data_IF_624184831416
#
_entry.id   IF_624184831416
#
_cell.length_a   1.000
_cell.length_b   1.000
_cell.length_c   1.000
_cell.angle_alpha   90.00
_cell.angle_beta   90.00
_cell.angle_gamma   90.00
#
_symmetry.space_group_name_H-M   'P 1'
#
loop_
_entity.id
_entity.type
_entity.pdbx_description
1 polymer ?
#
# COMPACT_ATOMS: atom_id res chain seq x y z
N UNK A 1 44.58 -54.43 8.65
CA UNK A 1 44.97 -54.52 10.19
C UNK A 1 43.76 -53.51 10.44
N UNK A 2 42.29 -53.28 10.98
CA UNK A 2 42.05 -54.63 11.97
C UNK A 2 42.68 -53.76 13.81
N UNK A 3 41.58 -53.62 14.54
CA UNK A 3 42.02 -52.87 15.91
C UNK A 3 41.74 -51.72 16.27
N UNK A 4 39.54 -52.39 16.59
CA UNK A 4 39.03 -52.55 17.50
C UNK A 4 38.96 -51.59 19.09
N UNK A 5 37.94 -51.51 19.02
CA UNK A 5 36.86 -50.60 20.22
C UNK A 5 37.55 -50.62 21.73
N UNK A 6 37.21 -49.86 22.95
CA UNK A 6 35.66 -49.88 23.25
C UNK A 6 35.10 -48.53 23.87
N UNK A 7 33.86 -48.24 24.10
CA UNK A 7 33.07 -48.70 24.90
C UNK A 7 33.52 -48.36 26.27
N UNK A 8 33.28 -47.19 27.49
CA UNK A 8 31.44 -46.50 27.26
C UNK A 8 31.26 -45.49 28.21
N UNK A 9 30.19 -44.42 28.64
CA UNK A 9 29.86 -44.41 29.64
C UNK A 9 28.65 -43.58 29.59
N UNK A 10 27.45 -43.92 30.00
CA UNK A 10 26.33 -43.51 30.36
C UNK A 10 26.30 -42.47 31.43
N UNK A 11 25.70 -41.54 31.22
CA UNK A 11 24.98 -40.36 32.52
C UNK A 11 23.62 -40.93 32.57
N UNK A 12 22.85 -41.10 33.00
CA UNK A 12 21.57 -41.42 33.22
C UNK A 12 21.11 -39.90 33.93
N UNK A 13 19.81 -38.82 33.26
CA UNK A 13 18.89 -38.17 33.84
C UNK A 13 17.60 -38.55 33.60
N UNK A 14 17.19 -39.28 34.78
CA UNK A 14 15.48 -40.01 34.95
C UNK A 14 14.78 -37.96 34.68
N UNK A 15 14.00 -38.03 34.16
CA UNK A 15 13.07 -36.87 33.93
C UNK A 15 11.80 -37.60 33.87
N UNK A 16 10.69 -37.66 35.11
CA UNK A 16 9.67 -38.41 35.75
C UNK A 16 8.14 -37.71 34.99
N UNK A 17 8.04 -39.00 33.74
CA UNK A 17 6.31 -38.79 33.90
C UNK A 17 5.65 -37.88 34.19
N UNK A 18 4.87 -36.60 33.85
CA UNK A 18 3.48 -36.53 33.62
C UNK A 18 2.39 -36.35 33.16
N UNK A 19 1.98 -37.31 33.64
CA UNK A 19 0.29 -37.87 32.84
C UNK A 19 -0.75 -36.63 33.16
N UNK A 20 -0.81 -35.80 31.86
CA UNK A 20 -1.86 -34.65 32.53
C UNK A 20 -2.77 -35.20 31.58
N UNK A 21 -4.15 -35.28 32.41
CA UNK A 21 -5.40 -35.98 31.82
C UNK A 21 -5.98 -34.80 31.05
N UNK A 22 -6.48 -34.98 29.73
CA UNK A 22 -7.94 -34.55 29.20
C UNK A 22 -7.97 -33.47 29.06
N UNK A 23 -7.99 -33.02 27.90
CA UNK A 23 -9.12 -32.08 27.52
C UNK A 23 -8.95 -32.35 25.59
N UNK A 24 -10.00 -33.34 25.57
CA UNK A 24 -10.77 -33.21 23.96
C UNK A 24 -10.93 -31.67 23.54
N UNK A 25 -10.11 -30.62 22.63
CA UNK A 25 -10.30 -30.26 21.54
C UNK A 25 -10.71 -30.63 20.24
N UNK A 26 -11.75 -31.87 20.42
CA UNK A 26 -13.03 -31.41 19.30
C UNK A 26 -13.70 -30.04 19.13
N UNK A 27 -12.43 -29.13 19.12
CA UNK A 27 -13.58 -27.83 18.08
C UNK A 27 -12.99 -28.30 16.62
N UNK A 28 -13.89 -29.06 16.03
CA UNK A 28 -14.07 -28.71 14.20
C UNK A 28 -14.21 -27.35 14.22
N UNK A 29 -13.05 -26.92 13.70
CA UNK A 29 -12.56 -25.47 12.85
C UNK A 29 -13.89 -26.21 11.88
N UNK A 30 -15.24 -25.71 11.86
CA UNK A 30 -15.89 -25.07 10.71
C UNK A 30 -15.11 -24.23 10.12
N UNK A 31 -14.48 -24.95 9.10
CA UNK A 31 -13.57 -23.79 7.91
C UNK A 31 -14.87 -23.99 7.03
N UNK A 32 -16.38 -23.10 7.35
CA UNK A 32 -16.64 -22.36 5.86
C UNK A 32 -15.66 -21.93 4.80
N UNK A 33 -16.03 -22.81 3.84
CA UNK A 33 -14.53 -22.50 3.21
C UNK A 33 -15.04 -20.87 2.52
N UNK A 34 -14.27 -19.66 3.12
CA UNK A 34 -14.41 -18.47 2.46
C UNK A 34 -14.03 -18.55 1.13
N UNK A 35 -14.55 -18.55 -0.11
CA UNK A 35 -13.74 -18.27 -1.00
C UNK A 35 -13.57 -16.78 -1.61
N UNK A 36 -12.32 -16.45 -0.53
CA UNK A 36 -11.69 -15.53 -0.63
C UNK A 36 -10.79 -14.57 -1.97
N UNK A 37 -11.35 -15.09 -2.89
CA UNK A 37 -11.05 -14.66 -4.27
C UNK A 37 -12.01 -13.64 -4.54
N UNK A 38 -13.30 -13.86 -4.04
CA UNK A 38 -14.42 -12.92 -4.10
C UNK A 38 -14.63 -11.87 -3.21
N UNK A 39 -13.64 -11.57 -2.55
CA UNK A 39 -13.51 -10.78 -0.94
C UNK A 39 -13.12 -9.51 -1.63
N UNK A 40 -13.60 -8.37 -1.37
CA UNK A 40 -12.55 -6.92 -1.45
C UNK A 40 -11.37 -6.81 -0.91
N UNK A 41 -10.26 -5.96 -1.29
CA UNK A 41 -9.26 -5.99 -0.59
C UNK A 41 -9.67 -5.84 0.91
N UNK A 42 -10.71 -4.65 1.08
CA UNK A 42 -10.80 -4.34 2.66
C UNK A 42 -11.13 -5.88 3.44
N UNK A 43 -12.16 -6.79 2.94
CA UNK A 43 -12.92 -8.12 3.20
C UNK A 43 -11.64 -8.89 4.08
N UNK A 44 -10.25 -9.08 2.49
CA UNK A 44 -9.97 -9.82 3.22
C UNK A 44 -8.75 -9.16 3.90
N UNK A 45 -8.35 -8.03 4.36
CA UNK A 45 -7.39 -7.73 5.43
C UNK A 45 -8.23 -7.88 6.52
N UNK A 46 -8.72 -7.50 6.54
CA UNK A 46 -10.12 -7.78 8.14
C UNK A 46 -10.33 -8.62 7.94
N UNK A 47 -10.27 -9.71 7.57
CA UNK A 47 -10.28 -11.20 7.71
C UNK A 47 -9.04 -11.92 8.58
N UNK A 48 -8.37 -11.51 7.40
CA UNK A 48 -6.60 -11.62 8.21
C UNK A 48 -6.69 -10.91 9.36
N UNK A 49 -6.94 -9.73 9.63
CA UNK A 49 -6.88 -9.36 10.71
C UNK A 49 -7.59 -9.90 12.47
N UNK A 50 -8.29 -10.52 12.15
CA UNK A 50 -9.31 -10.96 12.57
C UNK A 50 -8.73 -12.30 13.27
N UNK A 51 -8.16 -13.20 12.15
CA UNK A 51 -7.54 -14.62 12.55
C UNK A 51 -6.21 -14.08 13.26
N UNK A 52 -5.62 -13.21 12.78
CA UNK A 52 -4.17 -13.13 13.28
C UNK A 52 -4.16 -12.48 14.75
N UNK A 53 -3.68 -13.63 15.63
CA UNK A 53 -3.13 -13.12 16.94
C UNK A 53 -1.44 -12.21 16.96
N UNK A 54 -1.19 -12.68 16.05
CA UNK A 54 0.76 -11.98 15.86
C UNK A 54 0.41 -10.67 15.60
N UNK A 55 0.90 -9.94 16.80
CA UNK A 55 1.01 -8.52 16.70
C UNK A 55 1.79 -7.99 15.83
N UNK A 56 2.82 -8.52 15.21
CA UNK A 56 3.95 -8.57 14.44
C UNK A 56 2.95 -8.06 12.87
N UNK A 57 2.09 -9.55 12.40
CA UNK A 57 1.69 -9.87 11.52
C UNK A 57 0.57 -8.77 11.46
N UNK A 58 -0.19 -8.32 12.50
CA UNK A 58 -1.45 -7.29 12.19
C UNK A 58 -0.64 -6.23 12.02
N UNK A 59 0.41 -5.70 12.24
CA UNK A 59 1.42 -4.31 11.99
C UNK A 59 1.94 -4.28 10.21
N UNK A 60 1.94 -5.46 10.22
CA UNK A 60 2.22 -5.69 8.73
C UNK A 60 0.61 -5.54 8.11
N UNK A 61 -0.04 -5.76 8.12
CA UNK A 61 -1.74 -6.03 7.49
C UNK A 61 -1.81 -4.49 7.63
N UNK A 62 -1.79 -3.63 8.84
CA UNK A 62 -1.95 -2.23 8.73
C UNK A 62 -1.03 -1.82 7.75
N UNK A 63 -0.12 -1.67 7.34
CA UNK A 63 0.81 -1.31 6.45
C UNK A 63 0.66 -1.24 5.78
N UNK A 64 0.34 -2.45 5.20
CA UNK A 64 -0.01 -3.16 3.98
C UNK A 64 -1.25 -2.23 3.27
N UNK A 65 -1.78 -1.74 4.08
CA UNK A 65 -3.79 -0.95 3.93
C UNK A 65 -3.36 -0.05 3.32
N UNK A 66 -2.28 0.61 4.27
CA UNK A 66 -2.04 2.03 4.12
C UNK A 66 -0.98 2.20 2.77
N UNK A 67 -0.18 1.17 2.69
CA UNK A 67 0.68 1.38 1.04
C UNK A 67 -0.36 0.84 0.21
N UNK A 68 -1.54 0.19 -0.10
CA UNK A 68 -2.29 -0.23 -1.01
C UNK A 68 -2.65 1.21 -1.86
N UNK A 69 -2.99 2.32 -0.45
CA UNK A 69 -3.77 3.72 -1.35
C UNK A 69 -2.55 4.17 -1.07
N UNK A 70 -1.75 4.35 -0.87
CA UNK A 70 -0.57 5.25 -1.48
C UNK A 70 0.15 4.92 -2.85
N UNK A 71 0.25 3.45 -3.01
CA UNK A 71 0.25 3.01 -4.24
C UNK A 71 -0.30 3.59 -5.60
N UNK A 72 -1.82 3.45 -4.97
CA UNK A 72 -2.87 3.58 -6.16
C UNK A 72 -2.77 5.37 -6.43
N UNK A 73 -2.99 5.98 -5.37
CA UNK A 73 -2.65 7.47 -5.85
C UNK A 73 -1.48 8.18 -6.10
N UNK A 74 -0.26 7.09 -5.68
CA UNK A 74 0.82 7.90 -6.56
C UNK A 74 1.19 7.61 -7.44
N UNK A 75 0.65 6.15 -8.53
CA UNK A 75 0.44 6.00 -9.54
C UNK A 75 -0.33 6.30 -10.44
N UNK A 76 -1.58 7.06 -10.19
CA UNK A 76 -2.35 7.98 -10.70
C UNK A 76 -1.78 9.51 -10.76
N UNK A 77 -0.91 10.01 -10.29
CA UNK A 77 -0.53 10.95 -9.66
C UNK A 77 1.07 10.70 -10.58
N UNK A 78 1.78 9.94 -10.77
CA UNK A 78 2.61 9.41 -12.01
C UNK A 78 2.21 9.61 -13.56
N UNK A 79 0.92 8.60 -13.40
CA UNK A 79 0.85 8.85 -14.79
C UNK A 79 0.25 10.22 -15.52
N UNK A 80 -0.58 10.91 -14.48
CA UNK A 80 -0.87 12.24 -14.64
C UNK A 80 0.07 13.20 -15.02
N UNK A 81 1.06 13.60 -14.07
CA UNK A 81 2.68 13.84 -14.39
C UNK A 81 3.41 13.40 -15.46
N UNK A 82 3.04 12.18 -16.08
CA UNK A 82 3.92 11.89 -17.27
C UNK A 82 3.54 12.42 -18.46
N UNK A 83 1.83 12.76 -18.36
CA UNK A 83 1.36 13.14 -19.54
C UNK A 83 1.12 14.73 -19.66
N UNK A 84 1.12 15.38 -18.56
CA UNK A 84 1.16 17.00 -18.21
C UNK A 84 2.54 17.73 -18.65
N UNK A 85 2.16 18.91 -19.10
CA UNK A 85 3.33 19.63 -19.55
C UNK A 85 3.21 21.21 -18.49
N UNK A 86 3.98 21.14 -17.53
CA UNK A 86 4.58 22.71 -16.42
C UNK A 86 4.94 23.81 -17.30
N UNK A 87 3.66 24.70 -17.23
CA UNK A 87 4.11 25.79 -18.16
C UNK A 87 4.12 27.18 -16.60
N UNK A 88 5.64 27.46 -17.03
CA UNK A 88 6.44 28.62 -15.38
C UNK A 88 7.04 29.57 -16.26
N UNK A 89 6.86 30.85 -15.75
CA UNK A 89 7.35 32.08 -15.98
C UNK A 89 6.79 32.91 -16.67
N UNK A 90 5.39 32.58 -16.94
CA UNK A 90 4.53 33.75 -17.69
C UNK A 90 4.29 34.86 -16.72
N UNK A 91 4.19 35.64 -17.27
CA UNK A 91 4.26 37.37 -16.64
C UNK A 91 2.28 37.38 -16.30
N UNK A 92 1.92 37.24 -15.00
CA UNK A 92 0.85 37.17 -14.72
C UNK A 92 0.48 39.26 -14.66
N UNK A 93 -1.18 39.04 -15.15
CA UNK A 93 -1.40 40.51 -15.30
C UNK A 93 -1.78 41.20 -13.98
N UNK A 94 -2.02 42.49 -13.64
CA UNK A 94 -1.77 43.55 -12.46
C UNK A 94 -3.10 42.92 -11.62
N UNK A 95 -2.74 42.77 -10.15
CA UNK A 95 -4.28 42.40 -9.30
C UNK A 95 -4.87 43.25 -9.15
N UNK A 96 -4.90 44.43 -9.73
CA UNK A 96 -6.30 45.61 -9.53
C UNK A 96 -6.75 45.32 -11.16
N UNK A 97 -6.56 44.27 -11.99
CA UNK A 97 -7.63 44.04 -13.08
C UNK A 97 -8.81 43.11 -12.49
N UNK A 98 -9.83 42.89 -12.77
CA UNK A 98 -10.33 41.84 -12.34
C UNK A 98 -10.32 40.67 -12.51
N UNK A 99 -10.02 39.26 -11.23
CA UNK A 99 -10.44 38.22 -11.52
C UNK A 99 -10.59 37.33 -12.71
N UNK A 100 -11.59 37.97 -13.47
CA UNK A 100 -12.22 37.19 -14.57
C UNK A 100 -11.13 37.80 -15.72
N UNK A 101 -10.99 38.66 -15.95
CA UNK A 101 -9.24 39.46 -16.86
C UNK A 101 -8.51 38.95 -17.11
N UNK A 102 -8.20 38.63 -15.77
CA UNK A 102 -6.57 38.20 -15.32
C UNK A 102 -6.47 36.65 -15.58
N UNK A 103 -7.49 35.73 -15.59
CA UNK A 103 -7.53 34.85 -15.90
C UNK A 103 -7.48 34.39 -17.32
N UNK A 104 -8.63 35.17 -17.94
CA UNK A 104 -9.13 35.06 -19.59
C UNK A 104 -7.49 35.30 -20.36
N UNK A 105 -6.98 36.72 -19.58
CA UNK A 105 -5.31 36.40 -20.09
C UNK A 105 -4.63 35.35 -19.99
N UNK A 106 -4.39 35.08 -19.11
CA UNK A 106 -3.48 33.57 -18.46
C UNK A 106 -3.86 32.67 -19.38
N UNK A 107 -5.27 32.08 -19.33
CA UNK A 107 -5.65 31.34 -20.36
C UNK A 107 -5.25 31.47 -21.88
N UNK A 108 -5.53 32.58 -22.15
CA UNK A 108 -4.71 33.23 -23.79
C UNK A 108 -3.89 33.10 -23.63
N UNK A 109 -2.74 33.40 -22.95
CA UNK A 109 -1.27 32.98 -23.12
C UNK A 109 -0.83 31.73 -23.28
N UNK A 110 -1.64 30.43 -22.32
CA UNK A 110 -1.61 29.27 -22.07
C UNK A 110 -2.03 28.42 -23.61
N UNK A 111 -2.92 29.17 -23.87
CA UNK A 111 -3.31 28.31 -25.42
C UNK A 111 -2.67 28.79 -26.65
N UNK A 112 -1.88 30.21 -26.61
CA UNK A 112 -1.31 30.43 -27.57
C UNK A 112 0.21 29.85 -27.60
N UNK A 113 0.63 29.45 -26.59
CA UNK A 113 1.69 28.21 -26.36
C UNK A 113 1.44 26.74 -26.55
N UNK A 114 0.16 26.30 -26.22
CA UNK A 114 0.09 25.03 -26.66
C UNK A 114 -0.22 24.85 -27.74
N UNK A 115 -1.10 25.93 -28.86
CA UNK A 115 -0.98 25.80 -30.45
C UNK A 115 0.58 25.91 -31.03
N UNK A 116 1.62 26.76 -30.48
CA UNK A 116 3.02 26.58 -31.12
C UNK A 116 3.13 25.04 -30.51
N UNK A 117 3.34 24.73 -29.65
CA UNK A 117 3.60 23.24 -29.28
C UNK A 117 2.82 22.15 -30.18
N UNK A 118 1.58 22.33 -30.98
CA UNK A 118 0.63 21.32 -31.28
C UNK A 118 0.20 20.47 -30.65
N UNK A 119 -0.37 20.49 -29.34
CA UNK A 119 -0.53 19.74 -28.52
C UNK A 119 -2.24 19.81 -28.45
N UNK A 120 -3.14 18.73 -28.06
CA UNK A 120 -4.36 19.14 -27.77
C UNK A 120 -4.49 19.07 -26.05
N UNK A 121 -4.07 19.68 -25.33
CA UNK A 121 -4.74 19.76 -24.18
C UNK A 121 -5.67 20.98 -23.33
N UNK A 122 -6.05 20.99 -22.26
CA UNK A 122 -6.66 21.80 -21.45
C UNK A 122 -5.88 22.41 -20.06
N UNK A 123 -5.51 23.47 -19.79
CA UNK A 123 -5.64 23.97 -18.07
C UNK A 123 -6.36 22.93 -17.41
N UNK A 124 -5.59 21.82 -16.99
CA UNK A 124 -6.38 21.75 -15.32
C UNK A 124 -5.85 21.89 -13.73
N UNK A 125 -7.26 22.45 -13.08
CA UNK A 125 -6.74 23.20 -12.00
C UNK A 125 -6.14 22.07 -10.91
N UNK A 126 -5.22 22.59 -10.39
CA UNK A 126 -4.01 21.49 -9.35
C UNK A 126 -5.00 22.11 -8.27
N UNK A 127 -5.30 20.96 -7.35
CA UNK A 127 -6.06 21.69 -5.88
C UNK A 127 -5.05 22.08 -4.83
N UNK A 128 -5.10 23.22 -4.30
CA UNK A 128 -4.10 24.07 -3.34
C UNK A 128 -3.81 22.77 -2.52
N UNK A 129 -2.47 22.27 -2.02
CA UNK A 129 -1.97 21.75 -1.11
C UNK A 129 -0.69 20.83 -1.21
N UNK A 130 -0.41 21.03 -2.55
CA UNK A 130 1.17 20.22 -2.98
C UNK A 130 2.25 21.57 -3.28
N UNK A 131 2.47 22.35 -2.37
CA UNK A 131 3.86 22.62 -2.52
C UNK A 131 4.84 22.60 -1.28
#
# INVERSE_FOLDING_TARGET
MAGKRPLQNSKTVSQKSRKVAGVALDQSIQCETIDYRYCSVSDLLDAMLERNTNPVVRAMIHALQDKIVHTISNTIEEDRKSRSIVVAGLAEEPRELPASRRQSELEGKITGILDILDVECRPQTVPDGYV
#
